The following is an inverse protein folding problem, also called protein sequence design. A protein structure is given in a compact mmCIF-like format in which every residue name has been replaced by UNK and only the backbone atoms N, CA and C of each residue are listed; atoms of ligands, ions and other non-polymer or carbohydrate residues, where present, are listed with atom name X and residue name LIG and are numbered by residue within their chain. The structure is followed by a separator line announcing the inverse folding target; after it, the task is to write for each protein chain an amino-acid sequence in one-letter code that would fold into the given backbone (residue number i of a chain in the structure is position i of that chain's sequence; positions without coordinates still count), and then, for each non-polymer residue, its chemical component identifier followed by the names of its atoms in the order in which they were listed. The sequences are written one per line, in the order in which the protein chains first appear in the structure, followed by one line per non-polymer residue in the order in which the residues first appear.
data_IF_596530436395
#
_entry.id   IF_596530436395
#
_cell.length_a   1.000
_cell.length_b   1.000
_cell.length_c   1.000
_cell.angle_alpha   90.00
_cell.angle_beta   90.00
_cell.angle_gamma   90.00
#
_symmetry.space_group_name_H-M   'P 1'
#
loop_
_entity.id
_entity.type
_entity.pdbx_description
1 polymer ?
#
# COMPACT_ATOMS: atom_id res chain seq x y z
N UNK A 1 12.47 20.85 9.53
CA UNK A 1 13.06 22.49 8.98
C UNK A 1 11.95 23.41 9.79
N UNK A 2 10.54 23.36 10.69
CA UNK A 2 10.44 24.28 11.51
C UNK A 2 11.63 24.88 12.91
N UNK A 3 12.47 23.95 13.56
CA UNK A 3 13.77 24.33 14.10
C UNK A 3 14.41 25.17 13.45
N UNK A 4 15.39 25.20 12.42
CA UNK A 4 16.16 25.79 11.39
C UNK A 4 15.44 27.08 11.41
N UNK A 5 14.03 27.50 11.10
CA UNK A 5 13.47 28.68 10.91
C UNK A 5 12.97 29.73 12.51
N UNK A 6 13.05 28.82 13.58
CA UNK A 6 12.56 29.14 14.66
C UNK A 6 13.48 30.70 15.24
N UNK A 7 14.81 30.31 14.98
CA UNK A 7 15.91 31.38 15.58
C UNK A 7 15.76 32.83 15.19
N UNK A 8 15.02 32.36 13.45
CA UNK A 8 14.96 33.87 13.09
C UNK A 8 14.01 34.44 12.43
N UNK A 9 12.74 34.03 12.80
CA UNK A 9 11.50 33.60 12.02
C UNK A 9 11.84 33.83 10.66
N UNK A 10 12.38 33.01 9.99
CA UNK A 10 11.95 32.79 8.95
C UNK A 10 10.78 31.99 7.95
N UNK A 11 11.31 31.70 6.91
CA UNK A 11 9.67 31.22 6.06
C UNK A 11 10.47 30.51 5.42
N UNK A 12 9.69 28.87 4.92
CA UNK A 12 9.88 28.40 3.84
C UNK A 12 8.87 28.20 3.16
N UNK A 13 9.27 28.08 1.61
CA UNK A 13 8.22 27.77 0.67
C UNK A 13 8.41 26.50 -0.24
N UNK A 14 7.40 25.75 -0.29
CA UNK A 14 7.27 24.32 -0.78
C UNK A 14 6.47 24.22 -2.29
N UNK A 15 7.27 24.18 -3.26
CA UNK A 15 6.75 24.11 -4.37
C UNK A 15 7.01 22.23 -5.43
N UNK A 16 6.14 22.22 -5.67
CA UNK A 16 6.23 20.79 -7.08
C UNK A 16 4.59 20.68 -7.63
N UNK A 17 4.98 19.80 -8.19
CA UNK A 17 3.96 19.35 -8.51
C UNK A 17 3.39 17.75 -7.75
N UNK A 18 1.80 17.97 -8.02
CA UNK A 18 1.27 16.59 -7.09
C UNK A 18 2.13 15.08 -7.46
N UNK A 19 2.18 14.23 -7.10
CA UNK A 19 2.43 13.12 -7.04
C UNK A 19 1.97 12.17 -5.72
N UNK A 20 0.70 12.07 -5.46
CA UNK A 20 -0.35 11.03 -5.11
C UNK A 20 -0.29 11.73 -3.33
N UNK A 21 -0.91 11.45 -2.86
CA UNK A 21 -0.99 11.66 -0.92
C UNK A 21 0.24 11.46 -0.37
N UNK A 22 1.05 12.16 -0.34
CA UNK A 22 2.43 11.86 -0.27
C UNK A 22 2.56 12.69 1.15
N UNK A 23 4.36 13.22 1.56
CA UNK A 23 4.55 14.55 2.64
C UNK A 23 3.97 15.77 1.81
N UNK A 24 4.45 15.99 0.49
CA UNK A 24 3.59 16.74 0.50
C UNK A 24 1.92 17.33 0.46
N UNK A 25 1.50 16.37 -0.26
CA UNK A 25 0.11 16.35 -0.30
C UNK A 25 -0.11 17.18 1.43
N UNK A 26 0.10 16.22 2.53
CA UNK A 26 -0.18 16.35 4.29
C UNK A 26 0.55 17.92 4.22
N UNK A 27 1.54 18.81 4.18
CA UNK A 27 1.72 20.02 4.24
C UNK A 27 0.31 20.81 3.39
N UNK A 28 0.44 20.05 1.91
CA UNK A 28 -0.69 20.94 1.50
C UNK A 28 -2.54 21.38 2.15
N UNK A 29 -2.37 19.64 2.45
CA UNK A 29 -4.00 19.39 3.38
C UNK A 29 -4.06 20.52 4.65
N UNK A 30 -2.86 20.26 5.31
CA UNK A 30 -2.94 20.92 6.52
C UNK A 30 -2.69 22.36 6.28
N UNK A 31 -2.25 23.21 5.23
CA UNK A 31 -1.70 24.18 5.07
C UNK A 31 -2.90 24.82 4.78
N UNK A 32 -3.98 24.43 4.05
CA UNK A 32 -5.12 25.37 3.33
C UNK A 32 -6.00 25.61 4.80
N UNK A 33 -5.80 25.34 6.10
CA UNK A 33 -6.74 25.46 7.19
C UNK A 33 -6.64 26.23 7.95
N UNK A 34 -4.62 26.82 8.04
CA UNK A 34 -4.04 27.74 8.64
C UNK A 34 -3.69 28.76 8.26
N UNK A 35 -4.23 29.63 8.80
CA UNK A 35 -4.39 31.55 7.91
C UNK A 35 -2.79 31.70 8.15
N UNK A 36 -1.33 30.90 8.86
CA UNK A 36 -0.33 31.67 8.85
C UNK A 36 -0.30 31.02 7.72
N UNK A 37 -0.44 29.90 6.84
CA UNK A 37 0.29 29.58 5.60
C UNK A 37 -0.73 30.40 4.03
N UNK A 38 0.35 30.85 3.10
CA UNK A 38 -0.54 30.88 1.95
C UNK A 38 0.08 29.56 1.11
N UNK A 39 -1.47 29.34 0.63
CA UNK A 39 -1.57 27.98 -0.87
C UNK A 39 -1.77 28.38 -2.24
N UNK A 40 -1.50 28.08 -2.97
CA UNK A 40 -2.22 28.40 -4.10
C UNK A 40 -1.34 26.72 -5.22
N UNK A 41 -2.29 26.78 -5.65
CA UNK A 41 -2.68 25.60 -6.90
C UNK A 41 -2.85 26.44 -8.25
N UNK A 42 -1.94 26.18 -9.14
CA UNK A 42 -2.22 26.79 -10.61
C UNK A 42 -2.17 25.60 -11.03
N UNK A 43 -3.28 25.57 -11.74
CA UNK A 43 -3.60 24.60 -12.89
C UNK A 43 -2.96 25.00 -14.47
N UNK A 44 -3.17 24.54 -15.11
CA UNK A 44 -2.69 25.13 -16.64
C UNK A 44 -4.45 25.60 -17.14
N UNK A 45 -5.11 24.56 -16.76
CA UNK A 45 -6.38 25.02 -17.38
C UNK A 45 -7.38 26.49 -16.80
N UNK A 46 -6.42 26.83 -15.61
CA UNK A 46 -7.30 28.27 -14.85
C UNK A 46 -6.31 28.97 -15.12
N UNK A 47 -4.74 29.23 -15.79
CA UNK A 47 -3.89 30.41 -15.49
C UNK A 47 -3.48 30.85 -16.52
N UNK A 48 -4.23 30.20 -18.11
CA UNK A 48 -4.10 30.16 -19.34
C UNK A 48 -3.20 30.64 -19.51
N UNK A 49 -1.62 30.41 -19.02
CA UNK A 49 -0.23 30.67 -19.23
C UNK A 49 0.13 29.62 -20.32
N UNK A 50 -0.39 28.49 -20.52
CA UNK A 50 -0.36 27.59 -21.37
C UNK A 50 -1.27 27.29 -22.66
N UNK A 51 -0.62 27.65 -23.75
CA UNK A 51 -1.65 27.61 -25.04
C UNK A 51 -2.81 26.37 -25.31
N UNK A 52 -3.92 26.47 -25.86
CA UNK A 52 -4.75 25.71 -26.13
C UNK A 52 -4.21 24.48 -26.87
N UNK A 53 -3.52 24.54 -27.70
CA UNK A 53 -2.87 23.79 -28.62
C UNK A 53 -1.86 22.60 -27.98
N UNK A 54 -1.48 23.67 -27.54
CA UNK A 54 0.10 22.59 -26.56
C UNK A 54 -1.06 21.66 -25.42
N UNK A 55 -1.48 22.04 -24.78
CA UNK A 55 -2.92 21.28 -23.61
C UNK A 55 -3.27 20.06 -24.63
N UNK A 56 -3.68 20.19 -25.55
CA UNK A 56 -4.14 19.31 -26.46
C UNK A 56 -3.39 18.49 -27.26
N UNK A 57 -2.23 18.87 -27.56
CA UNK A 57 -1.05 17.75 -28.22
C UNK A 57 -0.60 17.30 -26.52
N UNK A 58 -0.02 17.62 -25.61
CA UNK A 58 0.03 16.85 -23.88
C UNK A 58 -0.84 15.74 -23.62
N UNK A 59 -2.45 16.25 -23.75
CA UNK A 59 -3.51 15.11 -24.03
C UNK A 59 -2.92 13.85 -25.14
N UNK A 60 -2.78 14.44 -25.81
CA UNK A 60 -2.34 12.78 -27.08
C UNK A 60 -1.31 12.24 -26.71
N UNK A 61 -0.31 12.92 -25.95
CA UNK A 61 0.62 12.25 -25.69
C UNK A 61 0.91 11.59 -24.24
N UNK A 62 0.53 11.89 -23.42
CA UNK A 62 0.31 11.57 -21.83
C UNK A 62 -0.90 10.79 -21.98
N UNK A 63 -0.93 9.85 -20.65
CA UNK A 63 -2.08 9.17 -20.16
C UNK A 63 -3.22 10.42 -19.37
N UNK A 64 -4.21 9.86 -19.48
CA UNK A 64 -5.27 10.93 -19.03
C UNK A 64 -4.62 11.28 -17.14
N UNK A 65 -4.50 10.18 -16.60
CA UNK A 65 -3.61 10.23 -14.81
C UNK A 65 -2.30 11.15 -15.43
N UNK A 66 -1.70 11.24 -15.75
CA UNK A 66 -0.05 12.04 -16.41
C UNK A 66 -0.79 13.64 -16.73
N UNK A 67 -2.17 13.75 -17.60
CA UNK A 67 -2.39 14.76 -17.81
C UNK A 67 -2.61 15.80 -16.24
N UNK A 68 -3.37 14.69 -15.59
CA UNK A 68 -3.92 15.57 -14.55
C UNK A 68 -3.08 15.72 -13.62
N UNK A 69 -2.07 15.00 -13.45
CA UNK A 69 -1.09 15.03 -12.44
C UNK A 69 0.07 16.24 -12.45
N UNK A 70 0.27 16.56 -13.79
CA UNK A 70 1.32 17.64 -14.51
C UNK A 70 0.68 18.84 -14.53
N UNK A 71 -0.65 18.66 -15.33
CA UNK A 71 -1.38 19.70 -15.76
C UNK A 71 -2.80 20.75 -15.09
N UNK A 72 -3.09 20.00 -14.29
CA UNK A 72 -4.28 20.40 -13.62
C UNK A 72 -4.05 19.92 -12.39
N UNK A 73 -2.81 19.88 -11.65
CA UNK A 73 -2.05 19.71 -10.12
C UNK A 73 -3.14 18.74 -9.48
N UNK A 74 -3.28 17.56 -9.91
CA UNK A 74 -4.32 16.42 -8.80
C UNK A 74 -3.31 15.48 -8.18
N UNK A 75 -3.55 15.37 -7.26
CA UNK A 75 -3.36 14.80 -6.42
C UNK A 75 -3.52 13.46 -6.22
N UNK A 76 -5.06 13.15 -6.38
CA UNK A 76 -5.66 12.00 -6.87
C UNK A 76 -5.47 11.36 -8.20
N UNK A 77 -4.73 12.10 -9.34
CA UNK A 77 -4.48 11.40 -10.05
C UNK A 77 -3.49 9.94 -10.12
N UNK A 78 -3.57 8.70 -10.49
CA UNK A 78 -2.59 7.34 -10.37
C UNK A 78 -1.32 7.58 -10.46
N UNK A 79 -0.64 7.99 -9.31
CA UNK A 79 0.64 7.67 -9.53
C UNK A 79 1.51 6.91 -10.33
N UNK A 80 2.01 7.56 -11.31
CA UNK A 80 2.34 6.66 -12.57
C UNK A 80 3.55 5.45 -11.79
N UNK A 81 3.40 4.44 -12.50
CA UNK A 81 3.42 2.99 -11.54
C UNK A 81 3.00 2.24 -10.74
N UNK A 82 1.92 2.89 -10.03
CA UNK A 82 0.86 2.50 -9.25
C UNK A 82 0.46 1.44 -10.04
N UNK A 83 0.74 0.08 -9.34
CA UNK A 83 -0.10 -0.91 -9.89
C UNK A 83 -1.25 -1.26 -9.89
N UNK A 84 -2.12 -1.05 -8.72
CA UNK A 84 -3.10 -0.83 -7.98
C UNK A 84 -3.78 0.59 -7.30
N UNK A 85 -3.18 2.07 -7.76
CA UNK A 85 -4.19 3.12 -7.11
C UNK A 85 -5.31 2.83 -7.94
N UNK A 86 -5.26 3.26 -9.21
CA UNK A 86 -7.05 3.25 -9.42
C UNK A 86 -7.57 2.56 -8.59
N UNK A 87 -7.63 0.88 -8.34
CA UNK A 87 -8.14 0.21 -7.78
C UNK A 87 -8.28 0.15 -6.01
N UNK A 88 -7.69 1.38 -5.13
CA UNK A 88 -7.41 1.76 -4.16
C UNK A 88 -8.54 3.11 -4.10
N UNK A 89 -8.20 3.62 -4.64
CA UNK A 89 -9.37 4.80 -5.22
C UNK A 89 -10.39 4.59 -5.32
N UNK A 90 -10.80 3.44 -6.08
CA UNK A 90 -12.23 3.12 -6.10
C UNK A 90 -12.83 2.28 -4.56
N UNK A 91 -11.79 1.56 -4.02
CA UNK A 91 -12.27 1.16 -2.91
C UNK A 91 -12.48 2.23 -1.98
N UNK A 92 -11.79 3.49 -2.06
CA UNK A 92 -12.23 4.47 -1.21
C UNK A 92 -13.18 4.92 -1.56
N UNK A 93 -13.95 5.42 -2.46
CA UNK A 93 -15.17 6.08 -2.95
C UNK A 93 -16.81 4.93 -3.12
N UNK A 94 -16.02 3.98 -2.87
CA UNK A 94 -16.79 2.70 -3.03
C UNK A 94 -17.35 2.44 -1.47
N UNK A 95 -16.72 3.10 -0.53
CA UNK A 95 -17.12 2.96 1.11
C UNK A 95 -16.58 1.51 1.37
N UNK A 96 -15.52 1.00 0.37
CA UNK A 96 -14.79 -0.52 0.91
C UNK A 96 -13.32 -0.16 2.04
N UNK A 97 -13.30 0.45 1.74
CA UNK A 97 -12.20 0.81 2.97
C UNK A 97 -13.17 1.75 4.30
N UNK A 98 -13.28 0.68 5.38
CA UNK A 98 -13.73 0.92 6.54
C UNK A 98 -13.49 0.08 7.69
N UNK A 99 -14.04 0.85 8.78
CA UNK A 99 -13.92 -0.06 9.58
C UNK A 99 -14.50 -1.71 9.60
N UNK A 100 -13.45 -2.91 10.18
CA UNK A 100 -13.58 -4.11 9.47
C UNK A 100 -13.60 -5.16 10.77
N UNK A 101 -14.53 -5.25 11.49
CA UNK A 101 -14.01 -6.68 12.54
C UNK A 101 -13.98 -7.93 12.21
N UNK A 102 -13.14 -8.82 12.38
CA UNK A 102 -13.30 -10.09 11.97
C UNK A 102 -14.09 -11.14 12.48
N UNK A 103 -14.89 -11.84 11.26
CA UNK A 103 -15.96 -12.37 11.48
C UNK A 103 -15.25 -14.24 12.32
N UNK A 104 -15.80 -13.76 13.52
CA UNK A 104 -15.40 -15.18 14.54
C UNK A 104 -15.97 -16.44 13.84
N UNK A 105 -16.74 -16.53 12.50
CA UNK A 105 -17.00 -17.80 12.19
C UNK A 105 -15.86 -18.39 11.22
N UNK A 106 -15.11 -17.54 10.49
CA UNK A 106 -14.63 -17.59 9.17
C UNK A 106 -13.23 -17.46 9.54
N UNK A 107 -12.48 -18.65 9.46
CA UNK A 107 -10.93 -18.75 9.47
C UNK A 107 -10.13 -17.33 9.17
N UNK A 108 -9.37 -17.00 9.52
CA UNK A 108 -7.96 -15.74 9.28
C UNK A 108 -6.85 -16.34 8.14
N UNK A 109 -6.47 -16.13 7.44
CA UNK A 109 -5.41 -16.56 6.26
C UNK A 109 -4.35 -15.44 6.38
N UNK A 110 -3.37 -16.23 6.10
CA UNK A 110 -2.04 -15.09 5.85
C UNK A 110 -1.62 -14.98 4.35
N UNK A 111 -1.12 -13.94 4.04
CA UNK A 111 -0.20 -13.68 2.48
C UNK A 111 0.95 -13.59 3.48
N UNK A 112 2.42 -14.16 2.97
CA UNK A 112 3.16 -13.29 3.63
C UNK A 112 4.32 -13.53 2.37
N UNK A 113 5.35 -12.18 2.44
CA UNK A 113 6.33 -11.75 1.46
C UNK A 113 7.88 -11.67 2.65
N UNK A 114 8.63 -12.77 2.21
CA UNK A 114 9.32 -13.05 3.14
C UNK A 114 10.99 -12.25 2.44
N UNK A 115 11.12 -11.11 2.98
CA UNK A 115 12.51 -10.29 2.96
C UNK A 115 13.38 -10.90 3.10
N UNK A 116 14.57 -10.60 3.01
CA UNK A 116 16.08 -11.29 3.65
C UNK A 116 17.04 -9.64 3.90
N UNK A 117 17.12 -8.77 3.44
CA UNK A 117 17.71 -7.81 3.67
C UNK A 117 16.27 -6.70 3.68
N UNK A 118 15.25 -7.12 3.23
CA UNK A 118 14.18 -5.94 2.92
C UNK A 118 12.82 -6.44 4.01
N UNK A 119 12.13 -5.54 4.28
CA UNK A 119 10.89 -6.26 5.78
C UNK A 119 10.35 -7.60 4.73
N UNK A 120 9.93 -7.93 5.80
CA UNK A 120 8.65 -9.20 5.67
C UNK A 120 7.57 -8.39 5.88
N UNK A 121 6.55 -8.78 4.99
CA UNK A 121 5.11 -7.99 5.44
C UNK A 121 4.31 -9.48 5.32
N UNK A 122 3.05 -9.31 6.33
CA UNK A 122 2.07 -10.20 6.46
C UNK A 122 0.81 -9.34 6.02
N UNK A 123 -0.07 -9.74 5.36
CA UNK A 123 -1.55 -9.86 5.24
C UNK A 123 -2.08 -10.53 5.97
N UNK A 124 -3.45 -10.15 6.93
CA UNK A 124 -4.54 -11.01 7.32
C UNK A 124 -5.61 -10.86 6.70
N UNK A 125 -6.13 -11.73 6.45
CA UNK A 125 -7.65 -11.62 5.61
C UNK A 125 -8.24 -13.19 5.71
N UNK A 126 -10.12 -12.57 5.79
CA UNK A 126 -11.11 -13.96 5.64
C UNK A 126 -11.72 -13.85 4.39
N UNK A 127 -11.80 -15.18 3.55
CA UNK A 127 -12.43 -15.58 2.44
C UNK A 127 -14.04 -15.54 2.84
N UNK A 128 -14.80 -14.52 2.78
CA UNK A 128 -16.43 -14.51 2.47
C UNK A 128 -17.17 -15.21 1.65
N UNK A 129 -18.36 -15.38 1.38
CA UNK A 129 -19.04 -15.71 0.30
C UNK A 129 -19.12 -14.40 -0.87
N UNK A 130 -18.95 -13.32 -0.11
CA UNK A 130 -19.31 -12.01 -1.53
C UNK A 130 -17.65 -11.23 -1.49
N UNK A 131 -16.54 -12.22 -0.83
CA UNK A 131 -15.34 -11.20 -1.56
C UNK A 131 -14.16 -11.68 -0.50
N UNK A 132 -13.27 -10.54 0.21
CA UNK A 132 -12.49 -10.94 0.73
C UNK A 132 -12.33 -9.53 1.76
N UNK A 133 -11.99 -10.00 2.73
CA UNK A 133 -11.98 -9.19 4.21
C UNK A 133 -10.70 -9.13 4.13
N UNK A 134 -9.97 -8.29 4.07
CA UNK A 134 -8.40 -7.40 4.47
C UNK A 134 -8.82 -6.97 6.08
N UNK A 135 -8.22 -7.87 6.79
CA UNK A 135 -8.46 -7.22 8.19
C UNK A 135 -7.03 -6.83 8.92
N UNK A 136 -5.83 -6.78 8.33
CA UNK A 136 -4.86 -6.27 9.16
C UNK A 136 -3.75 -6.39 8.57
N UNK A 137 -2.67 -5.85 8.42
CA UNK A 137 -1.22 -6.17 7.78
C UNK A 137 -0.09 -5.64 9.15
N UNK A 138 0.97 -6.61 9.14
CA UNK A 138 2.09 -6.52 9.57
C UNK A 138 3.24 -6.36 8.92
N UNK A 139 4.55 -5.50 9.13
CA UNK A 139 5.65 -5.01 8.03
C UNK A 139 6.63 -4.77 9.45
N UNK A 140 7.65 -5.51 9.10
CA UNK A 140 9.00 -5.36 9.92
C UNK A 140 10.31 -6.15 9.03
N UNK A 141 11.49 -5.62 9.37
CA UNK A 141 12.56 -5.77 8.77
C UNK A 141 13.61 -5.54 9.67
N UNK A 142 15.11 -6.90 9.66
CA UNK A 142 15.81 -7.26 10.36
C UNK A 142 15.39 -8.26 11.60
N UNK A 143 14.31 -8.84 11.35
CA UNK A 143 14.20 -10.29 12.87
C UNK A 143 13.85 -11.17 11.98
N UNK A 144 14.42 -12.45 13.00
CA UNK A 144 14.32 -14.06 12.22
C UNK A 144 12.56 -14.65 12.37
N UNK A 145 12.04 -15.62 12.03
CA UNK A 145 11.42 -15.67 11.38
C UNK A 145 10.41 -16.21 13.14
N UNK A 146 10.86 -16.70 14.43
CA UNK A 146 10.50 -16.69 15.52
C UNK A 146 9.84 -15.68 16.10
N UNK A 147 10.27 -14.15 15.45
CA UNK A 147 9.67 -13.11 15.62
C UNK A 147 8.25 -12.71 15.37
N UNK A 148 8.47 -13.17 13.94
CA UNK A 148 6.83 -13.22 13.36
C UNK A 148 5.73 -14.22 13.64
N UNK A 149 6.46 -15.60 13.90
CA UNK A 149 5.49 -16.65 14.48
C UNK A 149 5.14 -16.21 16.21
N UNK A 150 5.86 -15.30 17.25
CA UNK A 150 5.16 -14.59 18.07
C UNK A 150 4.44 -13.30 18.06
N UNK A 151 4.19 -12.51 16.95
CA UNK A 151 3.37 -12.05 16.49
C UNK A 151 2.22 -12.66 15.62
N UNK A 152 2.21 -13.55 15.01
CA UNK A 152 0.74 -14.49 14.72
C UNK A 152 0.38 -14.77 15.84
N UNK A 153 0.72 -15.30 16.64
CA UNK A 153 0.22 -15.76 18.37
C UNK A 153 -0.26 -14.53 19.17
N UNK A 154 0.23 -13.78 19.49
CA UNK A 154 0.07 -12.63 20.22
C UNK A 154 -1.81 -11.93 19.22
N UNK A 155 -1.89 -11.81 18.01
CA UNK A 155 -3.24 -11.07 17.44
C UNK A 155 -4.20 -12.29 17.70
N UNK A 156 -4.00 -13.85 18.10
CA UNK A 156 -5.27 -14.62 18.37
C UNK A 156 -6.08 -14.90 17.62
N UNK A 157 -5.84 -14.73 16.44
CA UNK A 157 -6.97 -15.13 15.72
C UNK A 157 -7.08 -16.81 15.30
N UNK A 158 -7.80 -17.29 14.65
CA UNK A 158 -8.68 -18.84 14.55
C UNK A 158 -7.53 -18.75 12.83
N UNK A 159 -6.48 -19.26 12.69
CA UNK A 159 -5.93 -19.19 11.55
C UNK A 159 -6.20 -20.27 10.91
N UNK A 160 -6.36 -19.95 9.75
CA UNK A 160 -6.57 -21.18 8.59
C UNK A 160 -5.56 -21.63 7.57
N UNK A 161 -5.20 -20.74 6.58
CA UNK A 161 -4.03 -21.64 5.99
C UNK A 161 -2.75 -20.22 6.03
N UNK A 162 -2.01 -20.27 5.53
CA UNK A 162 -0.47 -19.62 5.52
C UNK A 162 -0.18 -19.58 4.16
N UNK A 163 -0.62 -18.38 3.36
CA UNK A 163 0.24 -18.33 1.97
C UNK A 163 1.75 -18.18 2.10
N UNK A 164 2.70 -18.75 2.21
CA UNK A 164 4.36 -18.53 1.56
C UNK A 164 4.73 -18.44 0.07
N UNK A 165 5.42 -17.20 -0.46
CA UNK A 165 6.18 -17.65 -1.34
C UNK A 165 6.72 -18.53 -2.02
N UNK A 166 7.33 -19.01 -2.76
CA UNK A 166 8.04 -19.85 -3.47
C UNK A 166 9.35 -20.16 -2.74
N UNK A 167 10.06 -18.65 -2.95
CA UNK A 167 11.32 -19.11 -2.07
C UNK A 167 11.29 -19.03 -0.59
N UNK A 168 10.20 -19.61 -0.26
CA UNK A 168 10.24 -20.32 1.55
C UNK A 168 10.63 -21.81 1.72
N UNK A 169 10.88 -21.91 -0.02
CA UNK A 169 11.81 -23.62 0.16
C UNK A 169 13.18 -23.34 -0.04
N UNK A 170 13.65 -22.39 0.00
CA UNK A 170 15.30 -22.28 0.18
C UNK A 170 15.54 -22.14 1.47
N UNK A 171 16.82 -22.36 1.69
CA UNK A 171 17.54 -23.02 2.76
C UNK A 171 18.16 -21.67 3.34
N UNK A 172 17.88 -21.43 4.61
CA UNK A 172 19.05 -20.78 5.73
C UNK A 172 19.90 -20.75 5.47
N UNK A 173 20.90 -19.83 5.15
CA UNK A 173 22.61 -19.38 5.11
C UNK A 173 22.69 -20.10 6.71
N UNK A 174 23.72 -20.95 6.57
CA UNK A 174 24.29 -21.88 8.30
C UNK A 174 22.96 -23.21 8.66
N UNK A 175 21.70 -22.85 7.97
CA UNK A 175 20.90 -24.15 8.71
C UNK A 175 20.57 -25.02 8.01
N UNK A 176 20.44 -26.24 7.75
CA UNK A 176 19.90 -27.22 7.42
C UNK A 176 18.61 -27.30 6.97
N UNK A 177 17.84 -26.54 7.22
CA UNK A 177 16.05 -26.15 7.35
C UNK A 177 16.04 -25.39 6.45
N UNK A 178 14.86 -25.32 5.74
CA UNK A 178 13.84 -24.33 4.96
C UNK A 178 13.25 -23.46 5.63
N UNK A 179 13.03 -22.08 5.31
CA UNK A 179 12.18 -21.44 6.00
C UNK A 179 10.81 -22.24 6.06
N UNK A 180 10.00 -22.65 5.69
CA UNK A 180 8.56 -23.49 6.06
C UNK A 180 8.99 -24.39 6.85
N UNK A 181 9.99 -24.70 6.72
CA UNK A 181 10.27 -26.13 7.93
C UNK A 181 10.36 -25.65 9.28
N UNK A 182 10.65 -24.39 9.06
CA UNK A 182 11.42 -23.53 10.64
C UNK A 182 9.63 -22.80 10.89
N UNK A 183 9.16 -22.28 9.74
CA UNK A 183 7.63 -21.78 10.54
C UNK A 183 6.62 -22.84 11.07
N UNK A 184 6.74 -24.25 10.20
CA UNK A 184 5.78 -25.24 10.92
C UNK A 184 6.07 -25.49 12.52
N UNK A 185 7.54 -25.83 12.87
CA UNK A 185 7.70 -26.00 14.36
C UNK A 185 7.68 -24.80 14.66
N UNK A 186 7.29 -23.49 14.85
CA UNK A 186 6.92 -22.17 15.24
C UNK A 186 5.86 -21.92 15.60
N UNK A 187 4.61 -22.79 14.60
CA UNK A 187 3.21 -22.60 15.10
C UNK A 187 2.99 -23.82 13.78
N UNK A 188 3.12 -24.77 15.41
CA UNK A 188 2.74 -26.26 14.95
C UNK A 188 0.95 -26.35 15.11
N UNK A 189 1.02 -27.06 13.85
CA UNK A 189 -0.68 -27.55 13.40
C UNK A 189 -1.56 -26.54 12.92
N UNK A 190 -0.35 -25.77 12.54
CA UNK A 190 -0.86 -24.26 11.42
C UNK A 190 -0.77 -25.66 10.19
N UNK A 191 -1.44 -24.83 8.67
CA UNK A 191 -1.38 -25.50 7.43
C UNK A 191 -0.68 -24.52 6.95
N UNK A 192 0.04 -24.64 6.27
CA UNK A 192 1.38 -23.72 5.07
C UNK A 192 1.40 -24.34 4.10
N UNK A 193 0.73 -23.22 2.72
CA UNK A 193 0.80 -23.47 1.41
C UNK A 193 1.98 -22.64 0.74
N UNK A 194 2.51 -23.27 0.33
CA UNK A 194 3.91 -22.55 -0.90
C UNK A 194 2.99 -22.15 -2.52
N UNK A 195 2.92 -20.50 -2.31
CA UNK A 195 2.13 -20.34 -3.94
C UNK A 195 3.64 -20.87 -4.85
N UNK A 196 3.13 -21.07 -5.80
CA UNK A 196 3.79 -21.51 -7.51
C UNK A 196 4.18 -20.26 -7.54
N UNK A 197 6.07 -20.46 -8.45
CA UNK A 197 6.86 -19.58 -8.51
C UNK A 197 5.61 -18.76 -10.33
N UNK A 198 5.57 -17.89 -10.41
CA UNK A 198 4.91 -17.23 -11.62
C UNK A 198 5.77 -16.08 -11.54
N UNK A 199 5.28 -15.15 -12.97
CA UNK A 199 5.61 -14.17 -13.52
C UNK A 199 5.05 -12.60 -12.63
N UNK A 200 5.85 -11.65 -12.35
CA UNK A 200 5.21 -10.59 -11.36
C UNK A 200 4.19 -9.97 -12.24
N UNK A 201 4.33 -9.71 -13.22
CA UNK A 201 2.58 -9.48 -13.74
C UNK A 201 1.91 -10.15 -13.92
N UNK A 202 1.60 -11.45 -13.59
CA UNK A 202 0.66 -12.33 -13.09
C UNK A 202 -0.01 -12.33 -11.92
N UNK A 203 1.24 -12.28 -11.43
CA UNK A 203 0.79 -11.49 -9.85
C UNK A 203 -0.10 -10.54 -9.61
N UNK A 204 0.52 -9.28 -10.32
CA UNK A 204 -0.33 -8.00 -10.57
C UNK A 204 -1.60 -7.86 -11.15
N UNK A 205 -1.89 -8.63 -12.04
CA UNK A 205 -2.81 -8.82 -13.02
C UNK A 205 -3.96 -9.70 -11.62
N UNK A 206 -3.63 -10.91 -11.19
CA UNK A 206 -3.96 -11.66 -9.96
C UNK A 206 -5.18 -10.63 -9.13
N UNK A 207 -3.79 -9.82 -9.00
CA UNK A 207 -4.59 -8.74 -7.54
C UNK A 207 -5.56 -7.55 -8.27
N UNK A 208 -5.26 -6.98 -8.81
CA UNK A 208 -5.99 -6.29 -10.14
C UNK A 208 -7.59 -6.96 -10.16
N UNK A 209 -7.62 -8.22 -10.81
CA UNK A 209 -8.90 -8.76 -10.78
C UNK A 209 -9.16 -9.49 -9.06
N UNK A 210 -8.85 -9.17 -8.21
CA UNK A 210 -9.14 -9.70 -6.78
C UNK A 210 -9.61 -8.36 -5.84
N UNK A 211 -9.22 -7.13 -5.93
CA UNK A 211 -9.03 -6.12 -5.09
C UNK A 211 -11.12 -5.11 -5.88
N UNK A 212 -11.12 -5.52 -7.00
CA UNK A 212 -12.71 -5.04 -6.59
C UNK A 212 -13.82 -5.57 -5.63
N UNK A 213 -13.52 -7.00 -5.62
CA UNK A 213 -13.93 -7.81 -4.36
C UNK A 213 -13.58 -7.46 -3.05
N UNK A 214 -12.35 -6.60 -2.78
CA UNK A 214 -11.70 -6.22 -1.17
C UNK A 214 -12.57 -5.57 -0.68
N UNK A 215 -12.66 -5.66 0.92
CA UNK A 215 -12.90 -4.58 1.75
C UNK A 215 -12.02 -4.77 2.66
N UNK A 216 -11.47 -3.51 3.07
CA UNK A 216 -9.83 -3.06 3.55
C UNK A 216 -10.43 -2.56 5.15
N UNK A 217 -9.76 -2.94 5.95
CA UNK A 217 -10.00 -2.07 7.51
C UNK A 217 -9.25 -0.74 7.30
N UNK A 218 -9.80 0.25 7.80
CA UNK A 218 -9.52 1.62 7.71
C UNK A 218 -8.15 1.84 9.18
N UNK A 219 -7.97 1.04 9.76
CA UNK A 219 -6.99 1.56 11.00
C UNK A 219 -6.25 0.74 10.69
N UNK A 220 -5.77 -0.36 9.72
CA UNK A 220 -4.17 -0.42 9.31
C UNK A 220 -3.67 -0.10 8.01
#
# INVERSE_FOLDING_TARGET
IRPALSDRQGWATFIGTPKGRNGFWEIWDKAQNDPVWYTAMLKASDTGLVASAELDDARKMMTPEQYEQEYECSFDAAILGAYYGKDIANAERDGRICELESDPVLPVHTAWDLGKSDSTAIWFFQIAPNGIRVLDHYENSGFDLDHYAAELKAKGYKYGVHFLPHDAKAQILGMKRTRVEQLRELLRGQDFRIVMDHKVEDGINAARMMLPKCVFDAEQ
#
